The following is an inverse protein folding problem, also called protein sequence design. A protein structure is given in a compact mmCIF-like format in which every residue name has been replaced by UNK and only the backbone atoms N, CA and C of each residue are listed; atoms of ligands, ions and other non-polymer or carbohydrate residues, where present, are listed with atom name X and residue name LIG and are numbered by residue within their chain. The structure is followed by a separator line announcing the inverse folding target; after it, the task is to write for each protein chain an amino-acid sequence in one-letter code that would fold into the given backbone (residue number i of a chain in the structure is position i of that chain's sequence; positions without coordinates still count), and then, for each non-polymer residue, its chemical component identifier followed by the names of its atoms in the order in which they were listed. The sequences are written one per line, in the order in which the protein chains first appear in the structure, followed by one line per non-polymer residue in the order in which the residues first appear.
data_IF_148081339367
#
_entry.id   IF_148081339367
#
_cell.length_a   1.000
_cell.length_b   1.000
_cell.length_c   1.000
_cell.angle_alpha   90.00
_cell.angle_beta   90.00
_cell.angle_gamma   90.00
#
_symmetry.space_group_name_H-M   'P 1'
#
loop_
_entity.id
_entity.type
_entity.pdbx_description
1 polymer ?
#
# COMPACT_ATOMS: atom_id res chain seq x y z
N UNK A 1 30.49 -7.28 23.09
CA UNK A 1 29.08 -6.35 22.77
C UNK A 1 28.55 -6.03 21.38
N UNK A 2 27.99 -7.29 20.49
CA UNK A 2 27.76 -7.05 19.17
C UNK A 2 26.72 -5.73 18.78
N UNK A 3 26.91 -4.91 18.42
CA UNK A 3 26.26 -4.01 17.35
C UNK A 3 25.78 -3.99 16.35
N UNK A 4 24.70 -5.05 16.16
CA UNK A 4 24.34 -5.32 14.97
C UNK A 4 22.65 -5.14 15.31
N UNK A 5 22.49 -4.19 14.07
CA UNK A 5 21.24 -3.64 14.06
C UNK A 5 20.71 -4.24 13.38
N UNK A 6 19.17 -5.30 14.10
CA UNK A 6 18.50 -5.87 13.35
C UNK A 6 18.08 -5.61 11.68
N UNK A 7 18.53 -6.94 10.92
CA UNK A 7 18.14 -6.27 9.71
C UNK A 7 17.19 -6.09 9.28
N UNK A 8 15.46 -6.26 9.72
CA UNK A 8 14.55 -5.85 10.19
C UNK A 8 14.23 -4.16 10.29
N UNK A 9 15.11 -4.46 11.45
CA UNK A 9 15.32 -2.24 11.31
C UNK A 9 15.88 -1.91 10.56
N UNK A 10 16.72 -2.31 9.49
CA UNK A 10 17.53 -1.56 8.43
C UNK A 10 16.51 -1.98 7.36
N UNK A 11 15.95 -2.87 6.98
CA UNK A 11 14.71 -2.99 5.80
C UNK A 11 13.76 -2.02 6.36
N UNK A 12 13.22 -2.29 7.20
CA UNK A 12 12.02 -1.02 7.51
C UNK A 12 12.54 0.63 7.44
N UNK A 13 13.92 0.55 7.93
CA UNK A 13 14.33 2.15 7.65
C UNK A 13 14.66 2.63 5.77
N UNK A 14 15.36 1.73 5.37
CA UNK A 14 15.45 1.65 4.08
C UNK A 14 13.73 2.23 3.02
N UNK A 15 12.52 1.86 3.86
CA UNK A 15 11.49 1.44 3.17
C UNK A 15 10.74 2.24 3.73
N UNK A 16 11.22 2.89 5.06
CA UNK A 16 10.56 4.35 4.97
C UNK A 16 11.06 5.27 4.31
N UNK A 17 12.51 5.49 4.38
CA UNK A 17 13.42 6.59 3.29
C UNK A 17 12.77 6.49 2.39
N UNK A 18 12.26 5.79 1.23
CA UNK A 18 12.02 5.36 0.18
C UNK A 18 10.25 5.52 0.38
N UNK A 19 9.71 7.05 0.37
CA UNK A 19 8.60 7.29 0.48
C UNK A 19 7.65 6.74 -1.11
N UNK A 20 8.15 6.42 -2.13
CA UNK A 20 7.74 5.66 -3.09
C UNK A 20 7.77 4.18 -3.15
N UNK A 21 8.29 3.57 -2.05
CA UNK A 21 8.16 1.76 -1.71
C UNK A 21 7.26 1.59 -0.83
N UNK A 22 7.31 2.33 -0.01
CA UNK A 22 6.06 2.77 1.03
C UNK A 22 4.74 2.78 0.25
N UNK A 23 4.33 3.72 -1.18
CA UNK A 23 3.31 3.88 -2.08
C UNK A 23 2.90 2.98 -2.57
N UNK A 24 3.73 1.99 -2.77
CA UNK A 24 3.82 0.50 -3.36
C UNK A 24 3.41 -0.71 -2.82
N UNK A 25 3.64 -0.81 -1.29
CA UNK A 25 3.42 -1.43 -0.39
C UNK A 25 1.71 -1.31 0.44
N UNK A 26 1.15 0.25 0.18
CA UNK A 26 -0.27 0.38 0.51
C UNK A 26 -0.87 0.39 -0.35
N UNK A 27 -0.59 0.54 -1.84
CA UNK A 27 -1.67 0.66 -2.34
C UNK A 27 -2.50 -0.94 -2.79
N UNK A 28 -1.87 -1.89 -2.75
CA UNK A 28 -3.32 -3.46 -2.58
C UNK A 28 -3.74 -3.11 -0.92
N UNK A 29 -3.39 -2.38 -0.01
CA UNK A 29 -4.28 -2.65 0.81
C UNK A 29 -5.70 -2.05 0.88
N UNK A 30 -6.36 -0.64 0.09
CA UNK A 30 -7.25 -0.72 -0.28
C UNK A 30 -8.45 -1.76 -0.60
N UNK A 31 -7.68 -2.23 -2.08
CA UNK A 31 -8.55 -3.50 -2.75
C UNK A 31 -8.20 -5.00 -1.65
N UNK A 32 -7.65 -5.06 -0.84
CA UNK A 32 -7.59 -6.08 0.16
C UNK A 32 -8.86 -6.13 1.13
N UNK A 33 -8.71 -4.71 1.63
CA UNK A 33 -10.28 -4.67 2.83
C UNK A 33 -11.11 -4.31 1.92
N UNK A 34 -11.57 -3.48 0.45
CA UNK A 34 -12.86 -3.41 -0.08
C UNK A 34 -13.31 -5.33 -0.34
N UNK A 35 -12.17 -6.29 -0.59
CA UNK A 35 -12.75 -7.78 -0.55
C UNK A 35 -12.77 -8.76 0.36
N UNK A 36 -12.54 -8.13 1.75
CA UNK A 36 -12.53 -8.82 2.57
C UNK A 36 -14.14 -7.85 3.27
N UNK A 37 -14.56 -6.50 3.35
CA UNK A 37 -15.53 -6.45 3.24
C UNK A 37 -16.85 -7.15 2.73
N UNK A 38 -16.35 -7.36 1.27
CA UNK A 38 -17.31 -7.75 0.35
C UNK A 38 -17.41 -9.61 1.14
N UNK A 39 -16.64 -10.46 1.78
CA UNK A 39 -17.02 -11.51 1.80
C UNK A 39 -17.46 -11.27 3.37
N UNK A 40 -17.02 -10.10 3.91
CA UNK A 40 -17.32 -10.75 5.72
C UNK A 40 -19.50 -9.64 5.69
N UNK A 41 -19.42 -9.05 4.71
CA UNK A 41 -21.03 -8.50 4.34
C UNK A 41 -22.16 -9.53 3.33
N UNK A 42 -21.26 -10.00 3.00
CA UNK A 42 -22.10 -10.94 1.57
C UNK A 42 -22.13 -9.75 0.32
N UNK A 43 -21.87 -8.52 -0.04
CA UNK A 43 -22.23 -7.99 -1.08
C UNK A 43 -21.40 -8.29 -1.91
N UNK A 44 -21.76 -8.26 -2.96
CA UNK A 44 -21.05 -8.93 -4.40
C UNK A 44 -19.55 -8.35 -4.03
N UNK A 45 -19.21 -8.81 -5.29
CA UNK A 45 -17.38 -8.90 -4.67
C UNK A 45 -16.47 -7.66 -5.82
N UNK A 46 -17.62 -7.63 -7.06
CA UNK A 46 -17.30 -6.78 -7.93
C UNK A 46 -17.69 -4.80 -7.45
N UNK A 47 -18.42 -5.15 -6.30
CA UNK A 47 -18.61 -4.06 -5.64
C UNK A 47 -17.93 -3.47 -4.85
N UNK A 48 -17.44 -4.38 -3.73
CA UNK A 48 -16.94 -4.30 -2.87
C UNK A 48 -15.24 -4.03 -3.05
N UNK A 49 -14.61 -5.03 -4.14
CA UNK A 49 -13.05 -4.54 -4.94
C UNK A 49 -13.73 -3.47 -5.34
N UNK A 50 -14.29 -3.15 -6.27
CA UNK A 50 -14.53 -1.68 -7.01
C UNK A 50 -14.56 -0.86 -6.55
N UNK A 51 -15.22 -0.89 -5.08
CA UNK A 51 -15.19 0.37 -4.17
C UNK A 51 -13.61 0.82 -3.90
N UNK A 52 -12.73 -0.25 -3.09
CA UNK A 52 -11.68 -0.25 -2.92
C UNK A 52 -10.30 -0.66 -3.55
N UNK A 53 -11.31 -0.72 -5.62
CA UNK A 53 -9.80 -0.09 -6.36
C UNK A 53 -9.83 1.60 -6.37
N UNK A 54 -10.95 2.37 -6.09
CA UNK A 54 -11.32 3.81 -6.28
C UNK A 54 -9.73 4.32 -5.60
N UNK A 55 -9.48 4.26 -4.05
CA UNK A 55 -8.73 4.55 -3.11
C UNK A 55 -7.71 4.27 -3.85
N UNK A 56 -7.17 2.92 -4.05
CA UNK A 56 -5.41 2.36 -4.90
C UNK A 56 -5.63 3.55 -5.89
N UNK A 57 -6.14 3.58 -6.56
CA UNK A 57 -6.11 4.22 -8.30
C UNK A 57 -5.48 6.06 -7.95
N UNK A 58 -6.19 6.17 -6.67
CA UNK A 58 -6.04 7.24 -6.22
C UNK A 58 -4.38 7.23 -5.80
N UNK A 59 -4.59 6.32 -4.85
CA UNK A 59 -2.49 6.27 -4.34
C UNK A 59 -1.57 6.00 -5.53
N UNK A 60 -1.89 5.29 -6.53
CA UNK A 60 -1.31 4.63 -7.67
C UNK A 60 -0.98 6.30 -8.47
N UNK A 61 -1.85 6.95 -8.78
CA UNK A 61 -2.17 8.56 -9.67
C UNK A 61 -1.23 9.31 -8.45
N UNK A 62 -1.49 9.30 -7.69
CA UNK A 62 -0.74 9.92 -6.47
C UNK A 62 1.05 9.59 -6.61
N UNK A 63 1.53 8.51 -6.61
CA UNK A 63 2.51 8.15 -6.72
C UNK A 63 3.03 8.93 -7.98
N UNK A 64 2.81 8.34 -9.10
CA UNK A 64 2.97 8.61 -10.67
C UNK A 64 3.47 10.35 -10.70
N UNK A 65 2.40 11.08 -10.32
CA UNK A 65 1.88 12.44 -10.87
C UNK A 65 2.34 13.48 -9.66
N UNK A 66 2.19 13.23 -8.14
CA UNK A 66 2.53 14.09 -7.35
C UNK A 66 4.26 14.00 -6.85
N UNK A 67 4.24 12.58 -6.13
CA UNK A 67 5.05 11.74 -5.59
C UNK A 67 6.29 11.27 -6.47
N UNK A 68 6.80 11.67 -7.57
CA UNK A 68 6.92 11.20 -8.86
C UNK A 68 8.68 10.96 -8.64
N UNK A 69 8.77 9.73 -8.53
CA UNK A 69 9.89 9.21 -8.16
C UNK A 69 11.54 9.60 -9.24
N UNK A 70 10.88 10.60 -9.98
CA UNK A 70 12.16 11.50 -10.53
C UNK A 70 12.26 13.15 -9.75
N UNK A 71 11.75 13.35 -8.56
CA UNK A 71 11.75 14.67 -8.19
C UNK A 71 12.63 14.90 -6.89
#
# INVERSE_FOLDING_TARGET
MSTREPIENIAFNLLIRSRYDLLIIILPVPLIVGFLASVMTAVPVSVGVGTGGVPSALLLGYGLFIDDPSA
#
